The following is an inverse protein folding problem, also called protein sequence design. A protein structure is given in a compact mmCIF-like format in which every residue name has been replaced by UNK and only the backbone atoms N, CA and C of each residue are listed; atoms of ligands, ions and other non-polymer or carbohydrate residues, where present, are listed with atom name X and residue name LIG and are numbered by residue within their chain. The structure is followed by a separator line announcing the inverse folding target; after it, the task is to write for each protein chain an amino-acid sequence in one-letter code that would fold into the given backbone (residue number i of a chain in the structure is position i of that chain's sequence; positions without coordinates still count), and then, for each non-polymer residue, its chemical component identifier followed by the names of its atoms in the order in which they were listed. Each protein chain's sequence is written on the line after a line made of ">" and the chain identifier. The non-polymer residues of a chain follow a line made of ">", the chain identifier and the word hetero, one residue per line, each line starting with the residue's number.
data_IF_368860901874
#
_entry.id   IF_368860901874
#
_cell.length_a   1.000
_cell.length_b   1.000
_cell.length_c   1.000
_cell.angle_alpha   90.00
_cell.angle_beta   90.00
_cell.angle_gamma   90.00
#
_symmetry.space_group_name_H-M   'P 1'
#
loop_
_entity.id
_entity.type
_entity.pdbx_description
1 polymer ?
#
# COMPACT_ATOMS: atom_id res chain seq x y z
N UNK A 1 2.56 -23.33 4.86
CA UNK A 1 2.28 -22.71 3.44
C UNK A 1 0.85 -22.79 2.90
N UNK A 2 0.11 -21.70 2.61
CA UNK A 2 -1.17 -21.70 2.03
C UNK A 2 -0.72 -20.83 0.86
N UNK A 3 -1.41 -21.24 -0.11
CA UNK A 3 -1.63 -20.82 -1.72
C UNK A 3 -2.94 -20.24 -1.93
N UNK A 4 -3.63 -18.77 -1.71
CA UNK A 4 -4.94 -18.98 -1.82
C UNK A 4 -5.40 -17.64 -3.36
N UNK A 5 -6.32 -18.42 -3.98
CA UNK A 5 -6.77 -17.79 -5.02
C UNK A 5 -8.56 -17.98 -4.79
N UNK A 6 -9.15 -16.86 -4.27
CA UNK A 6 -10.62 -16.87 -4.12
C UNK A 6 -11.03 -16.36 -6.05
N UNK A 7 -11.98 -16.73 -5.74
CA UNK A 7 -12.85 -16.31 -7.39
C UNK A 7 -14.11 -16.66 -7.53
N UNK A 8 -14.54 -15.29 -7.81
CA UNK A 8 -16.36 -15.29 -7.91
C UNK A 8 -16.65 -15.92 -9.00
N UNK A 9 -17.77 -17.33 -8.35
CA UNK A 9 -18.25 -18.20 -9.69
C UNK A 9 -19.53 -17.62 -10.01
N UNK A 10 -20.32 -16.61 -9.47
CA UNK A 10 -21.37 -16.52 -9.70
C UNK A 10 -21.43 -14.63 -9.47
N UNK A 11 -22.06 -13.62 -9.82
CA UNK A 11 -22.57 -12.65 -9.47
C UNK A 11 -24.16 -12.62 -10.23
N UNK A 12 -25.22 -11.77 -9.26
CA UNK A 12 -26.04 -10.90 -9.40
C UNK A 12 -26.45 -10.49 -10.89
N UNK A 13 -25.60 -9.75 -11.20
CA UNK A 13 -25.67 -9.26 -13.01
C UNK A 13 -24.83 -10.19 -13.74
N UNK A 14 -25.28 -10.02 -15.61
CA UNK A 14 -24.32 -10.43 -16.09
C UNK A 14 -23.07 -9.17 -16.53
N UNK A 15 -23.18 -8.40 -16.30
CA UNK A 15 -21.89 -7.12 -16.06
C UNK A 15 -21.14 -7.38 -15.59
N UNK A 16 -19.84 -7.33 -16.54
CA UNK A 16 -18.29 -7.19 -15.85
C UNK A 16 -17.91 -5.44 -15.53
N UNK A 17 -18.60 -5.00 -15.00
CA UNK A 17 -18.32 -4.04 -14.45
C UNK A 17 -17.21 -3.76 -13.22
N UNK A 18 -15.86 -2.92 -13.85
CA UNK A 18 -14.89 -2.76 -13.07
C UNK A 18 -14.80 -1.59 -12.09
N UNK A 19 -15.25 -0.54 -12.77
CA UNK A 19 -15.62 0.79 -11.99
C UNK A 19 -14.88 1.85 -12.70
N UNK A 20 -15.01 3.28 -12.11
CA UNK A 20 -14.42 4.08 -12.88
C UNK A 20 -13.31 4.36 -12.53
N UNK A 21 -12.37 5.31 -12.78
CA UNK A 21 -11.12 5.96 -12.04
C UNK A 21 -10.96 6.49 -10.58
N UNK A 22 -11.02 6.41 -9.45
CA UNK A 22 -11.33 6.46 -8.39
C UNK A 22 -12.32 6.12 -7.33
N UNK A 23 -13.28 5.11 -8.35
CA UNK A 23 -14.66 4.50 -7.59
C UNK A 23 -14.20 3.31 -7.13
N UNK A 24 -15.22 2.91 -6.35
CA UNK A 24 -14.54 1.38 -5.64
C UNK A 24 -14.89 -0.01 -6.79
N UNK A 25 -14.17 -0.66 -6.80
CA UNK A 25 -14.07 -1.89 -7.66
C UNK A 25 -15.25 -3.17 -7.12
N UNK A 26 -16.74 -2.77 -8.65
CA UNK A 26 -16.93 -4.14 -8.58
C UNK A 26 -16.96 -5.38 -8.59
N UNK A 27 -17.57 -6.22 -8.19
CA UNK A 27 -17.01 -7.52 -8.22
C UNK A 27 -17.75 -8.01 -9.60
N UNK A 28 -17.11 -9.04 -10.46
CA UNK A 28 -18.38 -9.36 -11.68
C UNK A 28 -17.50 -11.11 -11.62
N UNK A 29 -18.81 -11.80 -12.26
CA UNK A 29 -18.53 -13.67 -12.54
C UNK A 29 -17.01 -13.55 -13.47
N UNK A 30 -15.81 -14.38 -12.40
CA UNK A 30 -14.67 -14.58 -13.41
C UNK A 30 -13.41 -13.84 -12.56
N UNK A 31 -13.87 -12.95 -11.90
CA UNK A 31 -12.91 -11.83 -11.03
C UNK A 31 -12.40 -12.48 -9.91
N UNK A 32 -11.13 -12.56 -9.95
CA UNK A 32 -10.61 -13.17 -8.24
C UNK A 32 -11.12 -11.92 -7.04
N UNK A 33 -11.32 -12.35 -6.29
CA UNK A 33 -12.26 -11.55 -5.03
C UNK A 33 -10.66 -10.24 -4.49
N UNK A 34 -10.95 -9.22 -4.39
CA UNK A 34 -10.24 -8.91 -4.19
C UNK A 34 -8.78 -7.95 -5.37
N UNK A 35 -9.22 -8.19 -5.95
CA UNK A 35 -8.57 -7.56 -6.99
C UNK A 35 -8.72 -5.52 -7.18
N UNK A 36 -7.39 -5.34 -7.07
CA UNK A 36 -7.55 -3.91 -7.48
C UNK A 36 -7.62 -3.82 -9.09
N UNK A 37 -7.99 -2.79 -9.33
CA UNK A 37 -7.92 -2.05 -10.78
C UNK A 37 -7.69 -0.83 -10.45
N UNK A 38 -6.04 -0.02 -11.70
CA UNK A 38 -5.98 1.18 -11.58
C UNK A 38 -4.76 1.30 -12.91
N UNK A 39 -4.37 2.08 -12.97
CA UNK A 39 -3.08 2.74 -13.67
C UNK A 39 -1.89 2.16 -13.58
N UNK A 40 -1.81 1.87 -14.87
CA UNK A 40 -0.12 2.04 -14.84
C UNK A 40 0.97 3.03 -14.43
N UNK A 41 1.50 3.59 -13.85
CA UNK A 41 2.65 5.10 -13.84
C UNK A 41 3.52 4.64 -14.76
N UNK A 42 3.92 5.87 -15.29
CA UNK A 42 4.81 5.73 -16.45
C UNK A 42 6.32 6.67 -16.17
N UNK A 43 5.76 7.54 -15.48
CA UNK A 43 7.10 8.86 -14.55
C UNK A 43 6.37 9.70 -14.35
N UNK A 44 6.85 11.21 -14.19
CA UNK A 44 6.01 12.28 -14.17
C UNK A 44 5.97 13.07 -15.56
N UNK A 45 5.23 13.81 -15.75
CA UNK A 45 5.28 14.83 -16.89
C UNK A 45 6.34 16.03 -16.70
N UNK A 46 7.11 15.98 -17.75
CA UNK A 46 8.15 17.38 -17.75
C UNK A 46 7.73 18.50 -18.73
N UNK A 47 8.47 19.35 -18.88
CA UNK A 47 8.00 20.46 -19.87
C UNK A 47 7.56 20.03 -21.37
N UNK A 48 8.90 18.80 -21.68
CA UNK A 48 8.85 18.28 -22.66
C UNK A 48 7.90 17.72 -23.53
N UNK A 49 6.77 17.21 -22.57
CA UNK A 49 5.58 16.53 -22.93
C UNK A 49 4.42 16.97 -23.45
N UNK A 50 4.53 18.92 -23.27
CA UNK A 50 4.12 20.07 -23.87
C UNK A 50 4.55 20.37 -24.81
N UNK A 51 3.59 21.18 -25.53
CA UNK A 51 4.21 22.36 -26.80
C UNK A 51 3.43 23.74 -26.42
N UNK A 52 2.37 23.75 -25.73
CA UNK A 52 2.12 25.09 -25.22
C UNK A 52 0.57 24.86 -23.98
N UNK A 53 0.78 26.08 -23.53
CA UNK A 53 -0.52 26.26 -22.55
C UNK A 53 -1.53 27.44 -23.00
N UNK A 54 -2.72 26.79 -23.08
CA UNK A 54 -3.60 27.53 -23.18
C UNK A 54 -3.79 28.93 -22.60
N UNK A 55 -5.24 29.83 -22.99
CA UNK A 55 -5.37 30.64 -21.98
C UNK A 55 -6.79 30.49 -21.19
N UNK A 56 -7.53 29.35 -20.69
CA UNK A 56 -7.53 28.42 -19.53
C UNK A 56 -7.01 28.01 -19.00
N UNK A 57 -5.44 27.70 -19.23
CA UNK A 57 -4.81 27.47 -18.10
C UNK A 57 -4.29 25.79 -18.30
N UNK A 58 -4.86 25.21 -19.57
CA UNK A 58 -5.03 23.38 -19.70
C UNK A 58 -3.73 23.26 -20.50
N UNK A 59 -2.99 22.40 -20.53
CA UNK A 59 -1.91 22.28 -21.62
C UNK A 59 -2.05 20.67 -22.55
N UNK A 60 -1.43 21.65 -23.38
CA UNK A 60 -1.71 20.90 -24.93
C UNK A 60 -0.68 19.72 -24.86
N UNK A 61 -0.61 18.58 -25.46
CA UNK A 61 0.48 17.70 -25.32
C UNK A 61 1.29 18.00 -26.65
N UNK A 62 2.46 17.10 -26.76
CA UNK A 62 3.34 16.98 -27.29
C UNK A 62 2.65 15.56 -28.16
N UNK A 63 3.31 16.25 -29.64
CA UNK A 63 2.74 14.82 -30.58
C UNK A 63 3.39 13.59 -29.55
N UNK A 64 2.94 12.50 -29.73
CA UNK A 64 3.20 11.06 -29.46
C UNK A 64 3.03 11.05 -27.26
N UNK A 65 2.48 11.89 -27.15
CA UNK A 65 2.61 11.69 -25.70
C UNK A 65 0.51 11.59 -25.54
N UNK A 66 0.53 10.55 -24.57
CA UNK A 66 -0.98 10.17 -24.58
C UNK A 66 -1.94 11.07 -23.88
N UNK A 67 -3.15 11.80 -24.42
CA UNK A 67 -3.79 12.90 -23.79
C UNK A 67 -4.51 12.55 -22.60
N UNK A 68 -4.09 12.81 -21.40
CA UNK A 68 -4.72 12.03 -19.95
C UNK A 68 -5.84 13.23 -19.48
N UNK A 69 -6.57 14.38 -20.20
CA UNK A 69 -7.55 15.16 -20.25
C UNK A 69 -8.91 14.85 -19.88
N UNK A 70 -9.19 13.31 -20.53
CA UNK A 70 -10.55 12.54 -20.29
C UNK A 70 -10.34 11.73 -18.63
N UNK A 71 -9.26 12.09 -17.82
CA UNK A 71 -9.95 11.39 -16.25
C UNK A 71 -9.66 12.80 -15.93
N UNK A 72 -9.47 13.96 -16.46
CA UNK A 72 -9.29 15.50 -15.28
C UNK A 72 -10.49 15.45 -14.65
N UNK A 73 -11.40 15.85 -13.92
CA UNK A 73 -12.46 16.54 -12.88
C UNK A 73 -12.25 17.92 -12.40
N UNK A 74 -13.40 18.54 -12.54
CA UNK A 74 -13.35 19.91 -11.98
C UNK A 74 -11.85 20.64 -12.58
N UNK A 75 -11.56 21.43 -12.13
CA UNK A 75 -10.59 22.74 -12.12
C UNK A 75 -9.19 21.93 -12.30
N UNK A 76 -8.45 20.50 -11.96
CA UNK A 76 -7.51 20.07 -11.84
C UNK A 76 -6.79 19.71 -13.79
N UNK A 77 -5.94 20.25 -13.75
CA UNK A 77 -4.85 20.24 -15.22
C UNK A 77 -3.71 19.55 -14.66
N UNK A 78 -3.74 18.61 -15.63
CA UNK A 78 -2.33 17.41 -15.14
C UNK A 78 -1.20 18.71 -16.35
N UNK A 79 -0.07 18.85 -15.59
CA UNK A 79 0.78 19.81 -16.22
C UNK A 79 2.30 19.03 -15.39
N UNK A 80 3.49 19.90 -16.10
CA UNK A 80 5.01 19.60 -15.81
C UNK A 80 5.19 19.05 -13.96
N UNK A 81 5.65 18.15 -13.83
CA UNK A 81 5.71 17.29 -12.35
C UNK A 81 4.43 16.48 -11.69
N UNK A 82 3.59 16.25 -12.57
CA UNK A 82 2.61 15.40 -12.62
C UNK A 82 2.74 14.28 -12.59
N UNK A 83 1.81 12.92 -12.63
CA UNK A 83 1.58 11.95 -13.14
C UNK A 83 1.44 11.41 -14.10
N UNK A 84 2.11 11.09 -15.06
CA UNK A 84 2.06 10.69 -16.34
C UNK A 84 1.51 8.90 -16.55
N UNK A 85 0.42 8.48 -16.64
CA UNK A 85 -0.26 7.20 -17.28
C UNK A 85 0.70 6.64 -18.32
N UNK A 86 0.38 5.32 -18.58
CA UNK A 86 1.03 4.63 -19.48
C UNK A 86 -0.65 4.51 -20.33
N UNK A 87 -0.27 4.70 -21.91
CA UNK A 87 -1.63 4.45 -22.52
C UNK A 87 -0.91 2.39 -22.85
N UNK A 88 -2.01 2.30 -22.55
CA UNK A 88 -2.13 0.03 -22.31
C UNK A 88 -2.71 -0.39 -23.87
N UNK A 89 -3.77 0.25 -24.13
CA UNK A 89 -4.42 0.24 -24.84
C UNK A 89 -3.93 0.77 -26.49
N UNK A 90 -3.20 1.87 -26.58
CA UNK A 90 -2.24 2.14 -27.80
C UNK A 90 -3.32 3.28 -28.38
N UNK A 91 -4.48 3.86 -27.68
CA UNK A 91 -5.09 4.74 -28.78
C UNK A 91 -4.36 6.54 -28.74
N UNK A 92 -3.89 6.78 -27.95
CA UNK A 92 -3.30 8.04 -27.41
C UNK A 92 -4.04 8.83 -26.70
N UNK A 93 -4.74 8.24 -25.74
CA UNK A 93 -5.70 9.00 -24.75
C UNK A 93 -5.35 7.82 -23.41
N UNK A 94 -5.99 8.73 -21.52
CA UNK A 94 -5.65 7.84 -20.68
C UNK A 94 -7.25 7.69 -20.17
N UNK A 95 -8.01 6.58 -20.09
CA UNK A 95 -8.99 7.05 -20.32
C UNK A 95 -9.34 5.52 -19.09
N UNK A 96 -10.54 4.98 -18.71
CA UNK A 96 -11.06 3.98 -17.98
C UNK A 96 -11.68 3.00 -19.07
N UNK A 97 -11.81 3.43 -20.65
CA UNK A 97 -12.74 2.97 -21.09
C UNK A 97 -14.49 3.15 -21.10
N UNK A 98 -15.38 2.01 -21.19
CA UNK A 98 -16.96 1.61 -19.89
C UNK A 98 -16.67 1.25 -18.86
N UNK A 99 -15.80 1.02 -18.46
CA UNK A 99 -15.35 0.73 -16.92
C UNK A 99 -15.50 -0.51 -17.01
N UNK A 100 -15.80 -1.44 -17.91
CA UNK A 100 -16.16 -3.00 -17.66
C UNK A 100 -14.32 -4.02 -18.11
N UNK A 101 -14.67 -5.20 -17.88
CA UNK A 101 -13.76 -6.10 -17.79
C UNK A 101 -13.61 -5.97 -19.16
N UNK A 102 -14.32 -5.43 -20.34
CA UNK A 102 -13.92 -5.77 -22.17
C UNK A 102 -13.50 -4.82 -22.17
N UNK A 103 -13.84 -3.34 -21.81
CA UNK A 103 -13.65 -1.84 -22.07
C UNK A 103 -12.81 -1.56 -21.12
N UNK A 104 -11.64 -1.65 -20.41
CA UNK A 104 -11.14 -1.01 -19.52
C UNK A 104 -10.22 0.01 -19.68
N UNK A 105 -10.04 0.10 -20.89
CA UNK A 105 -9.55 1.57 -21.56
C UNK A 105 -7.84 1.39 -21.04
N UNK A 106 -7.66 2.41 -20.22
CA UNK A 106 -5.99 1.62 -19.30
C UNK A 106 -5.55 1.67 -17.99
N UNK A 107 -7.00 0.71 -17.53
CA UNK A 107 -6.96 0.10 -16.08
C UNK A 107 -6.69 -1.39 -16.36
N UNK A 108 -5.97 -1.68 -15.27
CA UNK A 108 -5.51 -3.13 -15.32
C UNK A 108 -5.89 -3.66 -13.84
N UNK A 109 -5.48 -5.05 -13.05
CA UNK A 109 -5.32 -5.46 -12.34
C UNK A 109 -3.76 -4.80 -11.83
N UNK A 110 -3.62 -4.16 -10.70
CA UNK A 110 -2.17 -3.52 -10.37
C UNK A 110 -2.04 -4.54 -9.12
N UNK A 111 -3.09 -5.29 -8.04
CA UNK A 111 -2.92 -5.95 -6.80
C UNK A 111 -3.81 -6.74 -6.71
N UNK A 112 -4.04 -7.17 -5.38
CA UNK A 112 -5.16 -7.90 -4.69
C UNK A 112 -5.07 -7.49 -3.15
N UNK A 113 -6.12 -7.42 -2.45
CA UNK A 113 -6.04 -6.79 -1.30
C UNK A 113 -6.16 -8.54 -0.07
N UNK A 114 -6.30 -9.42 -1.01
CA UNK A 114 -6.17 -10.84 -0.31
C UNK A 114 -4.81 -11.48 -0.23
N UNK A 115 -3.88 -11.64 0.79
CA UNK A 115 -3.10 -12.50 0.80
C UNK A 115 -2.72 -13.69 0.09
N UNK A 116 -1.94 -13.90 -0.90
CA UNK A 116 -1.87 -14.93 -2.13
C UNK A 116 -1.62 -16.00 -1.11
N UNK A 117 0.27 -15.80 -0.56
CA UNK A 117 0.15 -16.95 0.35
C UNK A 117 0.51 -16.39 1.45
N UNK A 118 0.08 -17.53 2.10
CA UNK A 118 0.43 -17.14 3.92
C UNK A 118 1.07 -18.30 4.39
N UNK A 119 2.29 -17.83 5.83
CA UNK A 119 3.00 -18.95 5.68
C UNK A 119 3.77 -18.90 6.87
N UNK A 120 4.08 -20.21 7.56
CA UNK A 120 4.90 -19.98 8.96
C UNK A 120 5.64 -21.40 8.92
N UNK A 121 6.89 -20.60 9.98
CA UNK A 121 7.64 -21.92 10.23
C UNK A 121 8.64 -21.62 11.26
N UNK A 122 8.78 -22.84 11.93
CA UNK A 122 9.04 -23.02 13.39
C UNK A 122 10.77 -23.94 13.11
N UNK A 123 11.19 -23.65 14.03
CA UNK A 123 12.52 -23.55 14.30
C UNK A 123 13.20 -24.01 16.00
N UNK A 124 13.19 -24.88 16.26
CA UNK A 124 13.42 -25.36 17.61
C UNK A 124 14.66 -26.93 17.35
N UNK A 125 15.76 -26.39 18.35
CA UNK A 125 16.06 -27.07 19.32
C UNK A 125 16.74 -26.81 20.72
N UNK A 126 16.89 -28.03 20.90
CA UNK A 126 17.74 -28.41 22.47
C UNK A 126 19.41 -28.87 22.13
N UNK A 127 19.99 -28.31 23.48
CA UNK A 127 21.37 -29.10 23.69
C UNK A 127 21.96 -28.56 25.38
N UNK A 128 22.11 -29.77 25.69
CA UNK A 128 23.04 -29.54 27.16
C UNK A 128 22.11 -28.87 28.31
N UNK A 129 20.36 -29.35 27.82
CA UNK A 129 19.55 -28.48 29.05
C UNK A 129 18.95 -27.09 28.32
N UNK A 130 20.27 -26.33 27.70
CA UNK A 130 19.25 -25.26 26.76
C UNK A 130 18.34 -25.93 26.11
N UNK A 131 17.34 -25.01 25.72
CA UNK A 131 16.31 -24.94 24.38
C UNK A 131 16.04 -23.69 23.83
N UNK A 132 16.09 -23.89 22.52
CA UNK A 132 15.53 -22.49 21.75
C UNK A 132 14.38 -22.74 20.99
N UNK A 133 13.36 -22.21 20.63
CA UNK A 133 12.41 -22.20 20.05
C UNK A 133 11.83 -20.85 19.32
N UNK A 134 11.75 -20.76 17.68
CA UNK A 134 11.77 -19.75 17.04
C UNK A 134 10.59 -19.72 16.26
N UNK A 135 9.86 -18.70 16.13
CA UNK A 135 8.01 -18.86 15.56
C UNK A 135 8.05 -17.55 14.82
N UNK A 136 8.28 -18.09 13.14
CA UNK A 136 7.81 -16.90 12.20
C UNK A 136 6.60 -17.40 11.13
N UNK A 137 6.39 -15.60 11.38
CA UNK A 137 4.99 -15.69 10.68
C UNK A 137 4.91 -14.37 9.18
N UNK A 138 4.81 -15.16 8.23
CA UNK A 138 4.33 -13.89 7.09
C UNK A 138 3.01 -14.22 6.14
N UNK A 139 3.29 -12.90 5.53
CA UNK A 139 2.01 -13.27 4.39
C UNK A 139 2.98 -12.35 2.78
N UNK A 140 3.02 -12.78 1.82
CA UNK A 140 2.99 -12.44 0.21
C UNK A 140 2.20 -12.38 -0.46
N UNK A 141 2.61 -11.35 -1.49
CA UNK A 141 1.70 -10.78 -2.44
C UNK A 141 0.37 -10.28 -2.12
N UNK A 142 0.15 -9.55 -1.33
CA UNK A 142 -0.69 -8.89 -0.53
C UNK A 142 -0.52 -7.44 -1.33
N UNK A 143 -1.37 -6.34 -1.78
CA UNK A 143 -1.25 -5.09 -1.84
C UNK A 143 -2.75 -4.54 -1.48
N UNK A 144 -2.47 -3.24 -1.19
CA UNK A 144 -3.61 -2.25 -0.62
C UNK A 144 -3.82 -0.70 -1.54
N UNK A 145 -4.35 -0.47 -2.37
CA UNK A 145 -4.51 1.07 -2.44
C UNK A 145 -5.66 1.45 -1.15
N UNK A 146 -4.96 2.74 -0.51
CA UNK A 146 -6.01 3.58 0.14
C UNK A 146 -5.26 4.90 0.13
N UNK A 147 -6.55 5.27 0.31
CA UNK A 147 -5.90 7.14 0.51
C UNK A 147 -5.99 7.66 1.92
N UNK A 148 -4.96 7.20 2.49
CA UNK A 148 -4.41 7.75 3.60
C UNK A 148 -3.41 8.56 3.58
N UNK A 149 -3.06 9.46 4.40
CA UNK A 149 -2.57 10.54 4.60
C UNK A 149 -0.82 10.05 4.71
N UNK A 150 -0.82 8.35 5.05
CA UNK A 150 0.65 8.18 5.36
C UNK A 150 1.43 7.83 3.77
N UNK A 151 0.18 7.42 3.32
CA UNK A 151 0.36 7.23 1.76
C UNK A 151 0.50 8.41 1.22
N UNK A 152 -0.30 9.22 1.07
CA UNK A 152 -0.07 10.34 0.33
C UNK A 152 0.42 11.81 1.11
N UNK A 153 0.66 12.97 0.70
CA UNK A 153 0.76 14.01 1.15
C UNK A 153 -0.68 14.65 1.20
N UNK A 154 -1.57 14.75 2.61
CA UNK A 154 -2.72 15.02 2.12
C UNK A 154 -2.91 16.89 2.49
N UNK A 155 -3.41 17.14 1.28
CA UNK A 155 -3.54 18.70 1.15
C UNK A 155 -4.95 19.28 1.04
N UNK A 156 -6.13 17.93 1.59
CA UNK A 156 -6.95 18.58 1.59
C UNK A 156 -7.54 20.36 2.12
N UNK A 157 -6.84 20.49 3.06
CA UNK A 157 -7.03 21.81 3.62
C UNK A 157 -6.34 22.48 3.57
N UNK A 158 -5.82 23.81 3.03
CA UNK A 158 -4.69 24.43 3.05
C UNK A 158 -3.52 24.53 4.47
N UNK A 159 -4.20 23.89 5.86
CA UNK A 159 -3.46 23.83 6.87
C UNK A 159 -3.24 22.70 7.44
N UNK A 160 -3.16 21.68 6.75
CA UNK A 160 -2.64 20.21 6.73
C UNK A 160 -1.14 20.07 6.37
N UNK A 161 -0.52 19.63 7.57
CA UNK A 161 0.88 19.38 7.41
C UNK A 161 1.36 18.40 6.78
N UNK A 162 2.29 17.87 5.60
CA UNK A 162 2.84 16.58 5.37
C UNK A 162 3.65 16.09 6.13
N UNK A 163 3.53 14.77 6.33
CA UNK A 163 5.13 14.43 7.05
C UNK A 163 6.24 14.16 6.77
N UNK A 164 7.49 14.35 7.52
CA UNK A 164 8.61 14.22 7.66
C UNK A 164 9.37 13.46 6.15
N UNK A 165 8.86 12.34 6.00
CA UNK A 165 9.08 11.85 5.05
C UNK A 165 8.55 11.80 3.48
N UNK A 166 7.59 12.60 3.77
CA UNK A 166 6.68 13.00 2.42
C UNK A 166 7.20 14.53 1.48
N UNK A 167 8.51 15.24 2.30
CA UNK A 167 9.10 15.91 1.98
C UNK A 167 9.51 16.11 0.19
N UNK A 168 9.51 15.22 0.03
CA UNK A 168 10.29 14.90 -1.75
C UNK A 168 9.41 15.34 -2.63
N UNK A 169 8.75 16.19 -3.01
CA UNK A 169 7.93 16.44 -4.14
C UNK A 169 8.16 17.30 -5.39
N UNK A 170 7.47 17.01 -6.36
CA UNK A 170 7.92 18.08 -7.21
C UNK A 170 7.25 19.31 -7.43
N UNK A 171 8.12 20.45 -8.20
CA UNK A 171 7.62 21.51 -7.85
C UNK A 171 7.71 22.25 -9.26
N UNK A 172 6.59 22.60 -9.70
CA UNK A 172 6.63 23.62 -11.24
C UNK A 172 5.89 24.78 -10.80
N UNK A 173 6.39 25.85 -10.49
CA UNK A 173 6.33 27.24 -10.24
C UNK A 173 7.35 27.88 -11.32
N UNK A 174 7.39 28.37 -12.73
CA UNK A 174 8.22 28.57 -13.32
C UNK A 174 7.88 30.78 -13.31
N UNK A 175 6.88 30.92 -12.40
CA UNK A 175 6.81 32.81 -12.54
C UNK A 175 7.66 32.85 -10.93
N UNK A 176 8.10 31.72 -10.11
CA UNK A 176 9.05 32.60 -8.76
C UNK A 176 10.33 31.28 -8.94
N UNK A 177 10.52 31.03 -10.50
CA UNK A 177 12.06 30.33 -10.47
C UNK A 177 12.45 29.01 -9.82
N UNK A 178 10.64 28.46 -9.39
CA UNK A 178 11.12 27.25 -8.10
C UNK A 178 10.37 26.35 -9.20
N UNK A 179 11.25 26.00 -9.95
CA UNK A 179 10.93 24.16 -11.16
C UNK A 179 12.00 23.33 -10.28
N UNK A 180 11.30 21.86 -9.70
CA UNK A 180 12.29 20.64 -9.51
C UNK A 180 11.44 19.72 -9.98
N UNK A 181 11.32 19.22 -11.00
CA UNK A 181 10.86 18.01 -11.48
C UNK A 181 11.96 16.89 -11.45
N UNK A 182 11.79 15.82 -11.16
CA UNK A 182 13.17 14.40 -10.81
C UNK A 182 11.78 13.17 -10.16
N UNK A 183 12.89 11.94 -11.19
CA UNK A 183 11.94 11.17 -11.10
C UNK A 183 12.76 10.16 -9.66
N UNK A 184 13.49 11.13 -8.80
CA UNK A 184 13.71 10.60 -7.30
C UNK A 184 12.89 11.05 -6.60
N UNK A 185 11.97 12.14 -6.23
CA UNK A 185 11.22 12.28 -6.31
C UNK A 185 9.81 11.84 -5.39
N UNK A 186 9.53 11.34 -4.31
CA UNK A 186 8.69 10.44 -4.07
C UNK A 186 7.30 10.93 -4.76
N UNK A 187 7.14 12.64 -4.83
CA UNK A 187 5.52 12.50 -4.97
C UNK A 187 5.43 13.50 -6.39
N UNK A 188 4.14 13.93 -6.69
CA UNK A 188 4.41 14.97 -7.92
C UNK A 188 4.05 16.32 -7.06
N UNK A 189 3.64 17.40 -7.75
CA UNK A 189 3.10 18.39 -7.34
C UNK A 189 2.03 18.67 -6.32
N UNK A 190 2.39 19.20 -5.40
CA UNK A 190 1.28 19.64 -4.81
C UNK A 190 0.67 20.96 -4.74
N UNK A 191 -0.60 20.35 -5.12
CA UNK A 191 -1.78 21.95 -4.72
C UNK A 191 -1.81 22.05 -3.75
N UNK A 192 -2.01 23.22 -2.97
CA UNK A 192 -2.38 23.94 -1.92
C UNK A 192 -3.27 24.65 -2.33
N UNK A 193 -4.84 23.95 -1.16
CA UNK A 193 -6.11 24.67 -1.52
C UNK A 193 -7.16 23.80 -1.79
N UNK A 194 -8.33 24.48 -1.84
CA UNK A 194 -9.19 23.78 -2.05
C UNK A 194 -9.69 24.13 -3.54
N UNK A 195 -9.10 24.81 -4.49
CA UNK A 195 -9.37 24.93 -5.78
C UNK A 195 -8.39 24.22 -6.41
N UNK A 196 -6.89 23.48 -6.03
CA UNK A 196 -6.69 22.84 -6.70
C UNK A 196 -6.09 21.31 -6.10
N UNK A 197 -5.99 21.12 -5.04
CA UNK A 197 -6.16 20.18 -4.15
C UNK A 197 -7.75 19.55 -3.56
N UNK A 198 -8.57 19.84 -4.36
CA UNK A 198 -9.77 19.60 -4.19
C UNK A 198 -9.84 17.57 -4.55
N UNK A 199 -9.99 17.04 -3.09
CA UNK A 199 -9.79 15.66 -3.06
C UNK A 199 -8.64 15.01 -3.78
N UNK A 200 -7.94 14.73 -2.79
CA UNK A 200 -6.33 13.53 -2.97
C UNK A 200 -7.58 12.41 -2.57
N UNK A 201 -8.66 12.05 -2.57
CA UNK A 201 -9.19 10.86 -2.40
C UNK A 201 -9.97 10.72 -3.66
N UNK A 202 -10.58 11.64 -5.19
CA UNK A 202 -11.28 11.24 -6.23
C UNK A 202 -12.32 11.15 -5.87
N UNK A 203 -13.26 10.81 -4.46
CA UNK A 203 -14.37 10.12 -4.40
C UNK A 203 -15.53 11.14 -4.07
N UNK A 204 -15.30 12.30 -3.93
CA UNK A 204 -16.60 13.25 -3.93
C UNK A 204 -17.01 14.45 -5.02
N UNK A 205 -16.41 14.33 -6.23
CA UNK A 205 -17.10 15.47 -7.08
C UNK A 205 -16.71 16.74 -6.88
N UNK A 206 -16.15 17.37 -5.98
CA UNK A 206 -15.26 17.95 -5.44
C UNK A 206 -13.51 18.22 -5.50
N UNK A 207 -13.26 18.81 -6.91
CA UNK A 207 -11.96 19.00 -7.53
C UNK A 207 -10.78 18.05 -6.92
N UNK A 208 -10.48 17.17 -7.77
CA UNK A 208 -9.57 16.06 -6.89
C UNK A 208 -8.45 16.23 -7.66
N UNK A 209 -6.79 16.31 -6.97
CA UNK A 209 -6.07 16.19 -7.83
C UNK A 209 -5.31 14.29 -8.01
N UNK A 210 -6.37 14.61 -9.17
CA UNK A 210 -5.87 13.04 -10.05
C UNK A 210 -4.88 12.49 -10.32
N UNK A 211 -3.31 12.85 -10.02
CA UNK A 211 -1.87 12.46 -9.22
C UNK A 211 -2.61 10.95 -8.47
N UNK A 212 -3.52 10.93 -7.88
CA UNK A 212 -3.64 9.89 -6.71
C UNK A 212 -4.63 8.93 -7.10
N UNK A 213 -5.21 8.84 -8.29
CA UNK A 213 -6.22 7.70 -8.66
C UNK A 213 -5.15 5.96 -8.36
N UNK A 214 -5.97 5.13 -8.62
CA UNK A 214 -4.91 3.75 -8.08
C UNK A 214 -4.27 3.30 -9.00
N UNK A 215 -3.18 3.30 -8.77
CA UNK A 215 -1.97 3.18 -9.79
C UNK A 215 -0.66 2.30 -9.14
N UNK A 216 0.11 1.89 -9.98
CA UNK A 216 1.03 1.05 -9.61
C UNK A 216 2.28 1.89 -8.47
N UNK A 217 1.96 2.95 -8.57
CA UNK A 217 3.50 3.81 -7.99
C UNK A 217 3.15 3.80 -6.35
N UNK A 218 1.37 3.95 -6.24
CA UNK A 218 1.29 4.25 -4.74
C UNK A 218 0.67 3.03 -4.54
N UNK A 219 0.94 2.04 -4.83
CA UNK A 219 0.04 0.86 -4.24
C UNK A 219 1.23 0.44 -2.89
N UNK A 220 0.19 0.15 -1.72
CA UNK A 220 0.92 -0.08 -0.76
C UNK A 220 1.50 -1.91 -0.90
N UNK A 221 2.36 -2.32 -0.63
CA UNK A 221 2.82 -3.69 -0.15
C UNK A 221 2.68 -4.39 0.74
N UNK A 222 1.61 -4.87 1.53
CA UNK A 222 0.79 -5.75 2.83
C UNK A 222 2.06 -6.95 3.04
N UNK A 223 2.59 -7.46 2.54
CA UNK A 223 3.26 -8.50 2.45
C UNK A 223 4.86 -8.39 3.60
N UNK A 224 4.81 -9.49 4.04
CA UNK A 224 5.80 -9.11 5.55
C UNK A 224 6.55 -10.64 6.09
N UNK A 225 7.46 -10.69 6.60
CA UNK A 225 8.13 -12.08 7.48
C UNK A 225 8.22 -11.11 8.80
N UNK A 226 7.88 -11.83 10.03
CA UNK A 226 7.71 -11.73 11.13
C UNK A 226 8.48 -12.60 12.46
N UNK A 227 9.37 -12.38 13.17
CA UNK A 227 9.72 -13.43 14.05
C UNK A 227 8.97 -12.55 14.95
N UNK A 228 7.67 -13.74 15.17
CA UNK A 228 6.25 -13.94 15.99
C UNK A 228 6.86 -14.21 17.58
N UNK A 229 7.85 -15.23 17.67
CA UNK A 229 8.00 -15.70 18.99
C UNK A 229 9.33 -16.34 19.14
N UNK A 230 10.51 -15.67 19.65
CA UNK A 230 11.54 -16.58 20.34
C UNK A 230 11.55 -16.62 21.65
N UNK A 231 11.42 -17.82 22.12
CA UNK A 231 11.71 -18.32 23.44
C UNK A 231 13.29 -19.45 23.91
N UNK A 232 14.07 -19.04 25.34
CA UNK A 232 15.17 -19.50 25.25
C UNK A 232 15.10 -19.94 26.57
N UNK A 233 14.93 -21.18 26.86
CA UNK A 233 15.05 -22.48 28.31
C UNK A 233 15.85 -22.82 28.78
N UNK A 234 15.89 -22.92 30.25
CA UNK A 234 17.19 -23.94 30.50
C UNK A 234 16.29 -24.77 31.50
N UNK A 235 17.16 -26.03 31.36
CA UNK A 235 16.40 -26.95 32.11
C UNK A 235 17.70 -27.64 32.90
N UNK A 236 17.52 -27.63 34.07
CA UNK A 236 18.52 -27.89 35.02
C UNK A 236 18.80 -29.35 35.23
N UNK A 237 20.55 -29.60 35.25
CA UNK A 237 20.64 -31.32 35.61
C UNK A 237 19.64 -32.03 36.70
N UNK A 238 19.19 -33.02 36.74
CA UNK A 238 18.48 -34.04 37.36
C UNK A 238 19.57 -34.02 38.93
N UNK A 239 20.43 -34.27 38.83
CA UNK A 239 21.31 -34.15 39.95
C UNK A 239 21.24 -33.72 40.69
N UNK A 240 20.87 -32.32 40.65
CA UNK A 240 20.43 -31.01 40.89
C UNK A 240 19.67 -30.81 41.66
N UNK A 241 18.80 -31.19 40.60
CA UNK A 241 16.79 -30.79 41.06
C UNK A 241 16.60 -31.94 42.01
N UNK A 242 17.10 -32.82 42.10
CA UNK A 242 16.36 -34.50 42.78
C UNK A 242 17.43 -34.12 44.89
N UNK A 243 17.95 -33.01 44.86
CA UNK A 243 18.04 -32.69 45.78
C UNK A 243 17.34 -31.97 46.66
N UNK A 244 16.23 -31.20 45.98
CA UNK A 244 15.11 -30.32 46.15
C UNK A 244 13.73 -31.17 46.01
N UNK A 245 13.41 -32.62 46.01
CA UNK A 245 12.72 -33.34 45.41
C UNK A 245 11.91 -32.75 44.45
N UNK A 246 12.67 -31.91 43.41
CA UNK A 246 12.10 -31.47 41.74
C UNK A 246 12.32 -32.32 40.65
N UNK A 247 11.73 -32.82 40.03
CA UNK A 247 11.54 -34.16 39.19
C UNK A 247 12.66 -32.93 37.83
N UNK A 248 11.72 -31.80 37.81
CA UNK A 248 11.98 -30.94 36.42
C UNK A 248 12.18 -29.33 36.83
N UNK A 249 12.86 -28.43 36.35
CA UNK A 249 12.85 -27.11 36.88
C UNK A 249 13.55 -26.87 35.21
N UNK A 250 12.54 -25.75 35.28
CA UNK A 250 13.55 -25.06 34.07
C UNK A 250 12.68 -23.63 34.05
N UNK A 251 13.70 -22.67 33.52
CA UNK A 251 13.90 -21.13 33.09
C UNK A 251 13.55 -20.85 31.83
N UNK A 252 12.81 -19.90 31.97
CA UNK A 252 12.77 -19.65 30.48
C UNK A 252 12.15 -18.34 30.16
N UNK A 253 13.15 -17.58 29.45
CA UNK A 253 12.24 -16.11 28.81
C UNK A 253 12.23 -16.12 27.48
N UNK A 254 10.88 -15.47 27.08
CA UNK A 254 10.57 -15.51 25.77
C UNK A 254 10.21 -13.70 25.40
N UNK A 255 9.73 -13.56 23.57
CA UNK A 255 9.41 -12.60 23.24
C UNK A 255 8.62 -12.59 22.18
N UNK A 256 7.69 -11.68 21.96
CA UNK A 256 6.72 -12.13 21.39
C UNK A 256 7.33 -10.90 20.44
N UNK A 257 6.62 -11.07 19.15
CA UNK A 257 6.95 -10.00 18.13
C UNK A 257 8.13 -9.03 18.20
N UNK A 258 9.29 -9.88 18.23
CA UNK A 258 10.67 -9.36 18.39
C UNK A 258 11.36 -8.31 17.44
N UNK A 259 11.00 -8.63 16.03
CA UNK A 259 10.97 -8.12 14.67
C UNK A 259 10.30 -8.69 13.54
N UNK A 260 10.07 -7.38 12.88
CA UNK A 260 9.66 -7.46 11.32
C UNK A 260 10.56 -7.91 10.19
N UNK A 261 10.96 -8.70 9.72
CA UNK A 261 12.26 -9.43 9.08
C UNK A 261 12.11 -8.73 7.72
N UNK A 262 11.08 -8.96 7.29
CA UNK A 262 10.38 -8.75 5.49
C UNK A 262 9.35 -6.93 5.89
N UNK A 263 9.46 -6.17 5.81
CA UNK A 263 8.61 -4.90 5.43
C UNK A 263 7.93 -4.51 4.08
N UNK A 264 7.03 -4.88 3.39
CA UNK A 264 6.36 -4.43 1.79
C UNK A 264 5.82 -3.15 1.59
N UNK A 265 5.20 -2.46 3.17
CA UNK A 265 4.84 -1.41 3.22
C UNK A 265 6.38 0.06 3.29
N UNK A 266 7.47 0.19 2.74
CA UNK A 266 8.76 0.71 2.98
C UNK A 266 8.76 1.90 3.83
N UNK A 267 8.41 2.91 2.77
CA UNK A 267 8.70 4.33 3.69
C UNK A 267 7.51 4.47 4.56
N UNK A 268 6.18 3.97 4.02
CA UNK A 268 4.76 4.08 4.67
C UNK A 268 4.76 3.67 6.29
N UNK A 269 4.67 4.34 7.31
CA UNK A 269 5.01 3.94 8.42
C UNK A 269 3.98 3.48 8.98
N UNK A 270 3.75 1.85 8.85
CA UNK A 270 2.48 1.07 9.43
C UNK A 270 2.94 0.09 9.22
N UNK A 271 2.24 -0.77 10.14
CA UNK A 271 2.62 -2.32 10.19
C UNK A 271 1.46 -3.05 9.55
N UNK A 272 2.71 -3.96 8.44
CA UNK A 272 1.58 -4.56 7.74
C UNK A 272 0.57 -5.13 7.92
N UNK A 273 0.92 -5.80 9.23
CA UNK A 273 -0.40 -7.16 9.80
C UNK A 273 -1.42 -6.62 10.47
N UNK A 274 -1.22 -5.40 10.91
CA UNK A 274 -2.50 -4.83 12.09
C UNK A 274 -3.40 -3.84 10.82
N UNK A 275 -3.28 -3.88 9.74
CA UNK A 275 -3.77 -2.92 8.84
C UNK A 275 -4.64 -3.99 7.75
N UNK A 276 -4.19 -5.15 8.15
CA UNK A 276 -4.88 -6.35 7.41
C UNK A 276 -6.28 -6.37 6.75
N UNK A 277 -7.18 -5.86 8.26
CA UNK A 277 -8.66 -6.50 8.31
C UNK A 277 -9.57 -5.25 7.89
N UNK A 278 -9.15 -3.95 7.77
CA UNK A 278 -9.60 -2.85 7.52
C UNK A 278 -9.87 -3.05 5.77
N UNK A 279 -11.40 -4.14 5.71
CA UNK A 279 -11.75 -3.89 4.99
C UNK A 279 -12.73 -2.96 4.32
N UNK A 280 -12.79 -2.44 3.48
CA UNK A 280 -12.57 -1.14 2.43
C UNK A 280 -11.97 0.39 2.98
N UNK A 281 -11.62 0.12 1.60
CA UNK A 281 -10.73 1.24 0.84
C UNK A 281 -11.23 2.34 1.74
N UNK A 282 -10.15 2.35 2.80
CA UNK A 282 -10.32 2.96 4.03
C UNK A 282 -9.94 4.33 3.55
N UNK A 283 -11.02 5.39 3.38
CA UNK A 283 -11.17 6.47 3.15
C UNK A 283 -10.49 7.22 4.49
N UNK A 284 -9.29 7.55 4.64
CA UNK A 284 -8.59 8.34 5.93
C UNK A 284 -8.03 7.64 7.02
N UNK A 285 -8.34 6.74 7.31
CA UNK A 285 -8.43 5.92 8.73
C UNK A 285 -7.61 4.50 8.33
N UNK A 286 -6.68 4.82 7.48
CA UNK A 286 -6.19 2.93 7.19
C UNK A 286 -4.85 4.13 7.81
N UNK A 287 -4.27 2.76 8.65
CA UNK A 287 -2.53 3.02 9.40
C UNK A 287 -2.90 3.84 10.37
N UNK A 288 -4.37 4.16 11.08
CA UNK A 288 -4.38 4.71 12.18
C UNK A 288 -4.39 3.32 13.72
N UNK A 289 -4.46 2.53 12.86
CA UNK A 289 -4.50 0.87 13.90
C UNK A 289 -3.21 0.99 14.32
N UNK A 290 -3.50 0.59 15.85
CA UNK A 290 -2.30 0.49 17.00
C UNK A 290 -1.47 -0.34 16.45
N UNK A 291 0.28 -0.34 16.58
CA UNK A 291 1.18 -1.21 15.82
C UNK A 291 1.01 -2.53 16.88
N UNK A 292 1.46 -3.35 16.16
CA UNK A 292 2.01 -4.53 16.96
C UNK A 292 2.74 -4.44 18.27
N UNK A 293 2.58 -4.38 19.34
CA UNK A 293 3.32 -4.33 20.61
C UNK A 293 4.52 -5.92 20.55
N UNK A 294 5.27 -5.21 21.38
CA UNK A 294 6.01 -6.17 21.97
C UNK A 294 6.19 -6.65 23.19
N UNK A 295 6.48 -7.76 23.66
CA UNK A 295 5.95 -8.01 24.64
C UNK A 295 7.51 -9.49 25.25
N UNK A 296 8.20 -9.46 26.53
CA UNK A 296 8.95 -10.06 27.03
C UNK A 296 8.07 -10.48 28.48
N UNK A 297 8.35 -11.83 28.74
CA UNK A 297 8.06 -12.80 29.72
C UNK A 297 9.25 -13.66 29.89
N UNK A 298 9.17 -13.95 31.87
CA UNK A 298 10.16 -14.96 32.22
C UNK A 298 9.39 -15.39 33.04
N UNK A 299 9.95 -17.11 32.83
CA UNK A 299 8.81 -17.77 33.82
C UNK A 299 9.68 -18.83 33.92
N UNK A 300 9.27 -19.75 34.88
CA UNK A 300 9.39 -20.85 35.62
C UNK A 300 8.83 -21.71 35.80
N UNK A 301 9.42 -23.28 35.27
CA UNK A 301 8.48 -24.01 35.36
C UNK A 301 8.76 -25.25 36.17
N UNK A 302 8.35 -25.85 37.26
CA UNK A 302 8.84 -26.75 38.43
C UNK A 302 7.64 -27.58 38.28
N UNK A 303 8.08 -29.19 38.09
CA UNK A 303 7.41 -30.13 38.17
C UNK A 303 8.21 -31.16 39.25
N UNK A 304 7.01 -31.27 40.34
CA UNK A 304 7.24 -32.53 41.78
C UNK A 304 7.41 -33.26 41.69
#
# INVERSE_FOLDING_TARGET
>A
MGDSKVKVTKWETDSKIIGHPGDPVYAYTGMNWGDIWGFETDRYFTEADFTSRNADGSWVYAPGVADQTGIQTNQFVYGPGDIKFKDLNGDGKIDGGKGTEEDHGDLKVIGNILPRYEYSFHLGGSWKGFDLDLFFQGVGKRSMWTQSAFVFPEMREADLAIFANQTKYNVYDPAHNNVNISESNDFPCLYPGNEYAGNVTGVSGEGGCHNYYPQTKYLVDLSYLRLKNITLGYTLPVEITKKFYVQNLRFYASVNNLALLHNGCGKVPVDPEMNAGQGNLGYGTWGRTYPTTRSWSIGLQVTF
#
